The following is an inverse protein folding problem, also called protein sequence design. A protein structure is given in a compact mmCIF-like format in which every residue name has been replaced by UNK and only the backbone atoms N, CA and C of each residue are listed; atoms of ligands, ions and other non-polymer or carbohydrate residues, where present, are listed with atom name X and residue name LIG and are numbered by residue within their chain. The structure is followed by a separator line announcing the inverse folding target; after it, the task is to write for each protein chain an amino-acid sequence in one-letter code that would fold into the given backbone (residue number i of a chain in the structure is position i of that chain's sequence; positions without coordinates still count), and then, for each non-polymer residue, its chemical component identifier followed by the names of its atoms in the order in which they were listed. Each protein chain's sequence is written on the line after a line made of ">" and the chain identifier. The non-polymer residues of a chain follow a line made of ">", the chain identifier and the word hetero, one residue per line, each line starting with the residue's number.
data_IF_232231459549
#
_entry.id   IF_232231459549
#
_cell.length_a   1.000
_cell.length_b   1.000
_cell.length_c   1.000
_cell.angle_alpha   90.00
_cell.angle_beta   90.00
_cell.angle_gamma   90.00
#
_symmetry.space_group_name_H-M   'P 1'
#
loop_
_entity.id
_entity.type
_entity.pdbx_description
1 polymer ?
#
# COMPACT_ATOMS: atom_id res chain seq x y z
N UNK A 1 -1.09 10.55 37.25
CA UNK A 1 -1.28 9.94 35.66
C UNK A 1 -2.31 10.67 35.12
N UNK A 2 -2.21 11.06 34.38
CA UNK A 2 -3.15 12.54 33.36
C UNK A 2 -4.06 11.55 33.03
N UNK A 3 -5.96 11.76 33.05
CA UNK A 3 -6.88 10.92 32.56
C UNK A 3 -6.65 11.16 31.25
N UNK A 4 -6.57 10.13 30.94
CA UNK A 4 -6.73 9.23 29.35
C UNK A 4 -7.68 9.48 29.25
N UNK A 5 -8.35 9.69 27.66
CA UNK A 5 -9.59 9.47 27.21
C UNK A 5 -9.90 7.97 27.20
N UNK A 6 -11.27 7.93 27.35
CA UNK A 6 -11.58 6.30 27.51
C UNK A 6 -12.42 5.99 26.65
N UNK A 7 -13.07 6.70 25.59
CA UNK A 7 -13.18 6.65 24.18
C UNK A 7 -12.50 6.15 23.44
N UNK A 8 -11.88 5.40 23.39
CA UNK A 8 -10.47 4.73 22.48
C UNK A 8 -11.13 3.85 21.52
N UNK A 9 -10.66 3.64 20.17
CA UNK A 9 -10.71 2.35 19.39
C UNK A 9 -10.14 1.50 19.60
N UNK A 10 -10.27 0.50 19.11
CA UNK A 10 -9.47 -0.85 19.06
C UNK A 10 -8.20 -0.79 17.88
N UNK A 11 -6.71 -0.77 18.38
CA UNK A 11 -6.03 -0.32 17.41
C UNK A 11 -5.27 -1.72 16.72
N UNK A 12 -5.88 -2.85 17.18
CA UNK A 12 -5.56 -4.18 16.69
C UNK A 12 -6.64 -4.16 15.61
N UNK A 13 -7.89 -4.07 15.50
CA UNK A 13 -8.24 -3.59 13.73
C UNK A 13 -7.60 -3.27 12.53
N UNK A 14 -6.92 -1.77 13.49
CA UNK A 14 -6.21 -0.99 12.59
C UNK A 14 -5.36 -1.84 12.19
N UNK A 15 -4.59 -2.48 12.45
CA UNK A 15 -3.25 -3.18 12.30
C UNK A 15 -3.71 -4.55 11.34
N UNK A 16 -4.32 -4.77 12.00
CA UNK A 16 -5.12 -5.71 11.07
C UNK A 16 -5.75 -5.44 9.52
N UNK A 17 -6.34 -4.27 9.22
CA UNK A 17 -6.57 -3.65 8.13
C UNK A 17 -5.14 -3.29 7.34
N UNK A 18 -4.08 -2.80 8.22
CA UNK A 18 -2.80 -2.00 7.35
C UNK A 18 -1.90 -3.31 6.94
N UNK A 19 -2.26 -4.65 7.84
CA UNK A 19 -1.65 -5.48 7.50
C UNK A 19 -2.28 -6.09 6.59
N UNK A 20 -3.26 -6.15 5.84
CA UNK A 20 -4.20 -6.87 4.95
C UNK A 20 -3.87 -5.95 3.70
N UNK A 21 -3.59 -4.53 3.91
CA UNK A 21 -3.47 -3.92 2.76
C UNK A 21 -2.18 -3.73 2.18
N UNK A 22 -0.66 -4.20 3.04
CA UNK A 22 0.85 -4.42 2.62
C UNK A 22 0.76 -6.08 2.31
N UNK A 23 0.00 -6.97 2.68
CA UNK A 23 0.05 -8.19 1.87
C UNK A 23 -0.25 -8.25 0.79
N UNK A 24 -1.42 -6.98 0.22
CA UNK A 24 -1.51 -7.21 -1.13
C UNK A 24 -1.56 -6.26 -1.63
N UNK A 25 -0.43 -5.26 -1.45
CA UNK A 25 -0.32 -4.15 -2.03
C UNK A 25 0.10 -3.84 -3.72
N UNK A 26 0.73 -4.88 -3.63
CA UNK A 26 1.01 -4.95 -5.51
C UNK A 26 -0.64 -5.18 -6.34
N UNK A 27 -1.21 -5.84 -5.85
CA UNK A 27 -2.92 -6.20 -6.36
C UNK A 27 -3.49 -5.08 -6.32
N UNK A 28 -3.29 -4.31 -5.23
CA UNK A 28 -4.35 -3.00 -4.76
C UNK A 28 -3.54 -2.11 -5.81
N UNK A 29 -2.27 -1.97 -5.60
CA UNK A 29 -1.76 -0.60 -7.20
C UNK A 29 -1.73 -0.83 -8.00
N UNK A 30 -1.63 -2.18 -8.68
CA UNK A 30 -1.91 -2.38 -10.39
C UNK A 30 -3.53 -2.41 -10.54
N UNK A 31 -4.72 -2.63 -9.10
CA UNK A 31 -6.07 -2.71 -9.86
C UNK A 31 -6.49 -1.02 -9.19
N UNK A 32 -6.05 -0.68 -8.39
CA UNK A 32 -6.59 0.82 -7.82
C UNK A 32 -5.94 1.65 -8.67
N UNK A 33 -4.33 1.80 -9.07
CA UNK A 33 -4.25 2.95 -9.35
C UNK A 33 -4.95 3.55 -10.76
N UNK A 34 -5.23 3.29 -11.45
CA UNK A 34 -6.11 3.37 -12.20
C UNK A 34 -7.35 2.32 -12.83
N UNK A 35 -8.17 2.87 -11.64
CA UNK A 35 -9.71 2.11 -11.50
C UNK A 35 -10.72 3.25 -12.69
N UNK A 36 -11.05 2.73 -13.45
CA UNK A 36 -12.03 3.49 -14.39
C UNK A 36 -11.26 5.06 -14.49
N UNK A 37 -9.93 5.23 -15.22
CA UNK A 37 -9.77 6.73 -15.19
C UNK A 37 -9.59 7.45 -14.10
N UNK A 38 -9.50 6.76 -12.64
CA UNK A 38 -9.62 7.17 -11.98
C UNK A 38 -8.17 6.70 -10.55
N UNK A 39 -7.78 7.28 -9.70
CA UNK A 39 -6.38 6.87 -8.69
C UNK A 39 -7.26 6.60 -7.43
N UNK A 40 -7.60 5.34 -7.49
CA UNK A 40 -8.48 5.05 -6.15
C UNK A 40 -7.39 4.24 -5.09
N UNK A 41 -6.34 4.21 -5.26
CA UNK A 41 -5.47 3.81 -4.51
C UNK A 41 -4.66 4.79 -3.61
N UNK A 42 -4.18 5.98 -4.30
CA UNK A 42 -4.59 7.14 -3.17
C UNK A 42 -5.83 7.48 -2.12
N UNK A 43 -6.73 6.91 -2.35
CA UNK A 43 -7.82 7.36 -1.31
C UNK A 43 -7.83 6.19 -0.29
N UNK A 44 -7.20 4.92 -0.91
CA UNK A 44 -6.67 3.55 0.34
C UNK A 44 -5.83 4.00 1.35
N UNK A 45 -4.75 4.67 0.66
CA UNK A 45 -3.74 4.81 0.98
C UNK A 45 -4.44 6.58 2.29
N UNK A 46 -4.85 7.48 2.11
CA UNK A 46 -5.68 8.34 2.22
C UNK A 46 -6.41 7.74 3.73
N UNK A 47 -7.16 7.07 3.52
CA UNK A 47 -8.37 5.83 4.49
C UNK A 47 -7.06 6.12 5.31
N UNK A 48 -5.80 4.95 5.12
CA UNK A 48 -5.44 3.97 5.81
C UNK A 48 -4.44 5.27 6.81
N UNK A 49 -4.06 6.10 6.07
CA UNK A 49 -3.22 7.39 7.18
C UNK A 49 -4.45 7.62 8.38
N UNK A 50 -5.42 8.52 7.61
CA UNK A 50 -6.01 9.17 8.60
C UNK A 50 -6.81 8.38 9.95
N UNK A 51 -7.42 6.86 9.56
CA UNK A 51 -7.47 6.14 10.26
C UNK A 51 -6.33 5.80 11.31
N UNK A 52 -5.35 5.65 10.34
CA UNK A 52 -3.88 5.47 11.90
C UNK A 52 -3.78 6.89 12.66
N UNK A 53 -4.11 8.01 12.04
CA UNK A 53 -3.82 9.43 13.03
C UNK A 53 -5.52 9.40 14.24
N UNK A 54 -6.88 8.49 13.43
CA UNK A 54 -7.33 8.76 14.68
C UNK A 54 -7.44 7.95 15.38
N UNK A 55 -7.38 6.68 15.33
CA UNK A 55 -7.36 6.01 16.33
C UNK A 55 -6.29 6.54 17.20
N UNK A 56 -5.30 6.19 16.66
CA UNK A 56 -4.14 6.36 17.80
C UNK A 56 -3.94 7.55 18.44
N UNK A 57 -4.77 8.40 17.76
CA UNK A 57 -4.62 9.51 18.52
C UNK A 57 -5.71 10.18 19.43
N UNK A 58 -6.42 9.30 19.58
CA UNK A 58 -7.91 9.54 20.32
C UNK A 58 -7.42 9.52 21.83
N UNK A 59 -6.08 8.60 21.75
CA UNK A 59 -6.00 8.54 23.63
C UNK A 59 -5.26 10.19 24.39
N UNK A 60 -4.98 10.84 23.11
CA UNK A 60 -4.34 12.28 23.43
C UNK A 60 -4.91 13.57 23.60
N UNK A 61 -6.72 13.22 23.51
CA UNK A 61 -7.60 13.75 23.79
C UNK A 61 -8.06 14.66 25.11
N UNK A 62 -8.21 15.47 25.68
CA UNK A 62 -8.24 15.74 27.31
C UNK A 62 -9.31 16.05 27.22
N UNK A 63 -10.60 15.31 27.63
CA UNK A 63 -12.03 15.63 27.75
C UNK A 63 -12.19 16.31 29.14
N UNK A 64 -11.18 15.83 29.95
CA UNK A 64 -11.44 16.80 31.72
C UNK A 64 -10.54 18.07 31.95
N UNK A 65 -10.20 18.69 30.79
CA UNK A 65 -9.36 19.57 31.04
C UNK A 65 -10.48 20.94 31.90
N UNK A 66 -9.03 21.09 32.91
CA UNK A 66 -9.79 22.53 33.83
C UNK A 66 -10.23 23.56 33.39
N UNK A 67 -10.19 23.44 31.80
CA UNK A 67 -10.92 25.33 31.39
C UNK A 67 -11.81 24.66 30.35
N UNK A 68 -13.01 25.69 30.65
CA UNK A 68 -13.94 25.26 29.77
C UNK A 68 -14.30 25.38 28.10
N UNK A 69 -13.13 26.45 27.60
CA UNK A 69 -13.23 26.73 26.07
C UNK A 69 -12.19 25.34 26.01
N UNK A 70 -11.02 25.04 26.42
CA UNK A 70 -9.71 23.76 26.38
C UNK A 70 -11.11 22.90 26.14
N UNK A 71 -11.91 22.65 26.71
CA UNK A 71 -13.04 20.96 27.32
C UNK A 71 -13.44 21.25 26.05
N UNK A 72 -14.10 22.41 25.79
CA UNK A 72 -14.88 22.46 24.71
C UNK A 72 -14.38 22.29 23.13
N UNK A 73 -13.20 22.53 22.67
CA UNK A 73 -12.82 22.15 21.57
C UNK A 73 -12.04 20.64 21.69
N UNK A 74 -11.54 20.00 22.88
CA UNK A 74 -11.56 18.52 22.92
C UNK A 74 -12.14 18.04 22.84
N UNK A 75 -13.60 18.26 23.07
CA UNK A 75 -15.18 17.56 22.84
C UNK A 75 -15.47 17.60 20.89
N UNK A 76 -15.16 19.25 19.88
CA UNK A 76 -14.84 19.35 18.76
C UNK A 76 -13.88 18.05 18.43
N UNK A 77 -12.92 18.25 18.61
CA UNK A 77 -11.66 17.25 18.21
C UNK A 77 -12.58 16.04 18.57
N UNK A 78 -12.70 15.07 19.52
CA UNK A 78 -13.02 13.93 19.25
C UNK A 78 -13.79 13.69 18.48
N UNK A 79 -15.71 14.90 18.09
CA UNK A 79 -15.95 14.54 17.22
C UNK A 79 -15.65 14.34 15.89
N UNK A 80 -14.35 15.44 15.34
CA UNK A 80 -13.82 15.65 13.93
C UNK A 80 -13.35 13.72 14.12
N UNK A 81 -12.70 13.41 15.15
CA UNK A 81 -11.88 12.53 14.68
C UNK A 81 -12.26 11.52 14.80
N UNK A 82 -13.79 11.12 15.04
CA UNK A 82 -14.62 10.12 14.54
C UNK A 82 -15.49 10.53 13.37
N UNK A 83 -15.61 11.43 12.73
CA UNK A 83 -15.98 12.04 11.66
C UNK A 83 -15.28 11.66 10.51
N UNK A 84 -13.74 11.99 11.01
CA UNK A 84 -12.31 11.05 9.45
C UNK A 84 -12.31 9.59 9.88
N UNK A 85 -12.61 9.06 10.89
CA UNK A 85 -12.86 7.58 11.03
C UNK A 85 -14.02 7.18 10.31
N UNK A 86 -15.02 7.85 10.11
CA UNK A 86 -16.66 7.29 9.68
C UNK A 86 -16.46 7.42 7.97
N UNK A 87 -15.66 8.83 7.85
CA UNK A 87 -15.44 8.62 6.48
C UNK A 87 -14.75 8.11 5.42
N UNK A 88 -13.62 7.88 6.35
CA UNK A 88 -12.43 6.92 5.75
C UNK A 88 -12.98 5.18 5.29
N UNK A 89 -13.99 4.81 6.18
CA UNK A 89 -14.80 3.62 6.21
C UNK A 89 -15.75 3.45 5.10
N UNK A 90 -16.48 4.71 4.72
CA UNK A 90 -17.42 5.36 3.87
C UNK A 90 -16.68 4.84 2.26
N UNK A 91 -15.59 5.50 2.59
CA UNK A 91 -14.80 5.62 1.10
C UNK A 91 -13.98 4.22 0.74
N UNK A 92 -13.79 3.65 2.36
CA UNK A 92 -13.25 1.75 1.70
C UNK A 92 -14.51 1.69 1.19
N UNK A 93 -15.74 1.67 1.23
CA UNK A 93 -16.58 0.32 1.15
C UNK A 93 -16.81 1.08 -0.65
N UNK A 94 -17.00 2.59 -0.56
CA UNK A 94 -17.12 3.06 -1.87
C UNK A 94 -15.85 2.07 -3.07
N UNK A 95 -14.75 2.36 -2.23
CA UNK A 95 -13.77 2.04 -3.37
C UNK A 95 -14.14 0.65 -3.89
N UNK A 96 -14.28 -0.35 -2.86
CA UNK A 96 -14.40 -1.63 -2.91
C UNK A 96 -15.74 -2.00 -3.31
N UNK A 97 -16.58 -1.59 -3.72
CA UNK A 97 -18.35 -1.35 -4.40
C UNK A 97 -18.85 -2.01 -3.34
N UNK A 98 -18.53 -1.91 -2.40
CA UNK A 98 -19.48 -2.74 -1.34
C UNK A 98 -20.56 -2.02 -0.98
N UNK A 99 -21.39 -2.90 -0.53
CA UNK A 99 -22.76 -1.94 -0.05
C UNK A 99 -22.74 -1.91 1.56
N UNK A 100 -23.10 -0.21 1.85
CA UNK A 100 -22.83 0.20 3.26
C UNK A 100 -24.42 -0.32 4.28
N UNK A 101 -23.70 -1.32 5.43
CA UNK A 101 -24.73 -2.17 6.03
C UNK A 101 -25.55 -1.24 6.84
N UNK A 102 -25.09 -0.01 7.64
CA UNK A 102 -25.44 0.84 8.31
C UNK A 102 -26.19 1.92 7.91
N UNK A 103 -26.60 2.12 6.44
CA UNK A 103 -27.31 3.34 5.90
C UNK A 103 -28.16 3.57 6.95
N UNK A 104 -29.40 2.84 6.88
CA UNK A 104 -30.47 3.35 7.49
C UNK A 104 -30.84 2.78 8.75
N UNK A 105 -29.25 2.76 10.21
CA UNK A 105 -29.26 2.01 11.29
C UNK A 105 -29.71 3.58 12.43
N UNK A 106 -30.71 3.13 13.24
CA UNK A 106 -30.78 4.24 13.84
C UNK A 106 -30.87 3.09 15.35
N UNK A 107 -30.08 2.46 16.04
CA UNK A 107 -30.33 1.32 16.86
C UNK A 107 -29.39 2.14 18.37
N UNK A 108 -28.75 3.13 17.52
CA UNK A 108 -27.91 3.81 18.95
C UNK A 108 -28.35 4.92 19.58
N UNK A 109 -28.77 5.98 18.75
CA UNK A 109 -29.64 7.23 19.82
C UNK A 109 -30.92 7.30 19.98
N UNK A 110 -31.27 6.45 18.91
CA UNK A 110 -32.85 6.08 19.48
C UNK A 110 -33.80 6.94 18.97
N UNK A 111 -33.16 8.09 18.07
CA UNK A 111 -34.23 9.56 17.51
C UNK A 111 -34.95 9.43 16.22
N UNK A 112 -35.60 10.37 16.20
CA UNK A 112 -36.38 10.49 14.92
C UNK A 112 -36.04 10.26 13.66
N UNK A 113 -34.54 10.21 13.41
CA UNK A 113 -33.63 10.18 12.41
C UNK A 113 -32.38 9.34 12.37
N UNK A 114 -32.14 8.36 11.36
CA UNK A 114 -31.18 7.70 10.90
C UNK A 114 -29.70 7.56 11.93
N UNK A 115 -29.13 6.83 12.50
CA UNK A 115 -27.85 7.55 13.92
C UNK A 115 -26.81 8.35 12.59
N UNK A 116 -26.94 8.50 11.33
CA UNK A 116 -25.85 9.10 10.68
C UNK A 116 -26.30 10.08 10.84
N UNK A 117 -27.71 10.81 10.71
CA UNK A 117 -28.45 12.11 10.43
C UNK A 117 -28.28 12.74 11.70
N UNK A 118 -28.55 11.80 12.83
CA UNK A 118 -28.26 12.59 14.37
C UNK A 118 -26.73 12.68 14.48
N UNK A 119 -25.74 11.64 14.21
CA UNK A 119 -24.85 12.08 14.23
C UNK A 119 -24.12 13.40 13.65
N UNK A 120 -24.78 13.79 11.95
CA UNK A 120 -24.46 14.63 11.33
C UNK A 120 -24.93 16.26 12.34
N UNK A 121 -26.08 16.01 12.98
CA UNK A 121 -26.73 16.91 13.83
C UNK A 121 -25.60 17.19 15.11
N UNK A 122 -25.36 16.11 15.56
CA UNK A 122 -24.34 16.08 17.13
C UNK A 122 -22.88 17.16 16.48
N UNK A 123 -22.46 16.86 15.28
CA UNK A 123 -21.50 17.49 14.80
C UNK A 123 -21.61 18.97 14.08
N UNK A 124 -22.74 19.10 13.91
CA UNK A 124 -23.17 20.43 13.36
C UNK A 124 -23.43 21.77 14.69
N UNK A 125 -23.76 21.13 15.89
CA UNK A 125 -24.25 21.54 16.88
C UNK A 125 -22.93 21.93 17.91
N UNK A 126 -22.38 20.96 17.93
CA UNK A 126 -21.29 20.85 18.70
C UNK A 126 -19.77 21.53 17.92
N UNK A 127 -19.78 21.68 17.14
CA UNK A 127 -18.53 22.26 16.05
C UNK A 127 -18.59 22.48 15.04
N UNK A 128 -18.55 22.06 13.74
CA UNK A 128 -18.82 22.43 12.13
C UNK A 128 -19.55 23.59 12.06
N UNK A 129 -20.83 23.61 12.39
CA UNK A 129 -21.84 24.54 12.34
C UNK A 129 -22.70 25.62 13.06
N UNK A 130 -22.06 25.96 14.59
CA UNK A 130 -22.53 26.37 15.43
C UNK A 130 -23.43 27.38 15.10
N UNK A 131 -22.94 28.45 14.23
CA UNK A 131 -23.60 29.55 14.01
C UNK A 131 -24.37 29.43 13.18
N UNK A 132 -25.09 28.14 12.12
CA UNK A 132 -26.08 28.45 10.60
C UNK A 132 -26.10 26.77 10.70
N UNK A 133 -26.81 26.46 11.97
CA UNK A 133 -27.62 25.10 11.79
C UNK A 133 -29.31 25.60 10.88
N UNK A 134 -29.61 23.99 10.46
CA UNK A 134 -31.05 24.02 9.59
C UNK A 134 -31.61 23.10 10.21
N UNK A 135 -31.61 22.60 11.09
CA UNK A 135 -31.87 21.61 12.36
C UNK A 135 -32.04 21.70 13.74
N UNK A 136 -32.93 21.80 14.71
CA UNK A 136 -33.00 21.51 15.89
C UNK A 136 -32.43 20.11 16.63
N UNK A 137 -33.15 18.69 15.46
CA UNK A 137 -33.28 17.33 15.98
C UNK A 137 -32.16 16.28 14.84
N UNK A 138 -32.04 17.20 14.05
CA UNK A 138 -31.46 16.37 12.58
C UNK A 138 -32.55 15.98 11.42
N UNK A 139 -33.58 16.55 11.89
CA UNK A 139 -34.50 17.14 10.67
C UNK A 139 -34.51 17.99 10.23
N UNK A 140 -35.44 17.47 8.37
CA UNK A 140 -34.37 18.78 7.83
C UNK A 140 -35.91 19.85 8.17
N UNK A 141 -35.53 21.19 8.45
CA UNK A 141 -36.43 22.20 8.77
C UNK A 141 -35.69 23.99 7.68
N UNK A 142 -36.67 24.13 7.55
CA UNK A 142 -36.52 25.91 6.82
C UNK A 142 -35.74 26.67 8.00
N UNK A 143 -36.11 25.92 9.30
CA UNK A 143 -35.88 26.93 10.52
C UNK A 143 -34.54 27.22 10.74
N UNK A 144 -33.84 28.45 11.49
CA UNK A 144 -32.77 28.71 11.48
C UNK A 144 -32.25 28.58 13.06
N UNK A 145 -30.89 27.85 13.38
CA UNK A 145 -30.76 27.54 14.92
C UNK A 145 -29.17 28.24 14.58
N UNK A 146 -28.59 28.78 16.31
CA UNK A 146 -27.26 29.32 16.88
C UNK A 146 -27.10 28.31 18.13
N UNK A 147 -26.28 27.54 17.66
CA UNK A 147 -25.21 26.75 19.38
C UNK A 147 -25.07 27.69 20.21
N UNK A 148 -25.20 27.62 21.84
CA UNK A 148 -23.90 28.13 22.63
C UNK A 148 -22.89 27.68 22.25
N UNK A 149 -21.87 28.44 23.49
CA UNK A 149 -20.62 27.04 23.82
C UNK A 149 -21.02 25.83 24.95
N UNK A 150 -20.39 24.72 24.38
CA UNK A 150 -20.82 23.54 24.87
C UNK A 150 -20.25 23.21 26.42
N UNK A 151 -21.31 23.02 27.05
CA UNK A 151 -20.81 22.96 28.32
C UNK A 151 -21.12 21.19 29.28
N UNK A 152 -20.21 20.98 29.79
CA UNK A 152 -20.78 19.49 30.70
C UNK A 152 -21.94 19.98 31.01
N UNK A 153 -23.03 18.47 31.24
CA UNK A 153 -24.29 18.85 32.02
C UNK A 153 -23.86 18.03 33.64
N UNK A 154 -23.60 18.93 34.45
CA UNK A 154 -23.33 18.84 35.93
C UNK A 154 -24.37 17.98 35.83
N UNK A 155 -23.93 16.48 37.07
CA UNK A 155 -24.93 16.08 37.34
C UNK A 155 -25.85 16.15 38.24
N UNK A 156 -26.53 17.54 38.72
CA UNK A 156 -27.52 17.98 39.12
C UNK A 156 -28.84 17.82 38.22
N UNK A 157 -28.96 17.75 36.91
CA UNK A 157 -30.17 17.14 36.11
C UNK A 157 -29.92 15.91 35.85
N UNK A 158 -30.74 14.87 36.64
CA UNK A 158 -30.81 13.41 36.01
C UNK A 158 -30.56 13.04 34.74
N UNK A 159 -29.58 13.00 34.03
CA UNK A 159 -29.31 11.89 32.73
C UNK A 159 -27.88 11.55 32.46
N UNK A 160 -27.92 11.09 31.33
CA UNK A 160 -26.84 9.98 30.92
C UNK A 160 -25.93 11.01 30.04
N UNK A 161 -26.13 12.30 30.22
CA UNK A 161 -25.54 13.05 28.86
C UNK A 161 -24.19 13.80 29.51
N UNK A 162 -23.24 13.84 28.61
CA UNK A 162 -22.11 14.69 29.07
C UNK A 162 -22.03 15.95 28.83
N UNK A 163 -22.28 15.93 27.55
CA UNK A 163 -22.26 17.62 27.27
C UNK A 163 -23.71 18.26 26.34
N UNK A 164 -24.41 19.49 26.70
CA UNK A 164 -25.30 20.39 26.18
C UNK A 164 -24.55 21.77 25.31
N UNK A 165 -25.32 21.74 24.46
CA UNK A 165 -25.73 22.99 23.99
C UNK A 165 -26.79 23.90 24.39
N UNK A 166 -27.29 25.17 23.94
CA UNK A 166 -28.95 25.59 24.10
C UNK A 166 -28.68 25.99 22.55
N UNK A 167 -29.25 25.78 21.63
CA UNK A 167 -29.73 26.09 20.53
C UNK A 167 -30.91 27.24 20.62
N UNK A 168 -30.32 28.37 19.64
CA UNK A 168 -31.10 29.47 19.69
C UNK A 168 -31.93 29.31 18.38
N UNK A 169 -33.28 29.72 18.50
CA UNK A 169 -33.84 30.11 17.65
C UNK A 169 -34.09 31.53 16.41
N UNK A 170 -34.19 31.33 14.97
CA UNK A 170 -33.91 32.68 14.24
C UNK A 170 -35.83 33.24 14.41
N UNK A 171 -36.89 32.13 14.90
CA UNK A 171 -38.31 32.54 14.99
C UNK A 171 -38.03 33.57 16.27
N UNK A 172 -38.93 34.40 16.41
CA UNK A 172 -39.02 35.33 16.85
C UNK A 172 -40.20 35.41 18.15
N UNK A 173 -40.56 34.43 18.01
CA UNK A 173 -41.72 33.33 18.61
C UNK A 173 -41.43 32.47 19.91
N UNK A 174 -39.88 31.73 19.55
CA UNK A 174 -39.25 30.92 20.20
C UNK A 174 -39.21 31.41 21.47
N UNK A 175 -39.83 31.42 22.29
CA UNK A 175 -39.55 32.16 23.81
C UNK A 175 -38.48 31.35 24.80
N UNK A 176 -38.06 30.24 24.65
CA UNK A 176 -37.48 29.22 24.90
C UNK A 176 -36.10 28.56 24.02
N UNK A 177 -34.57 28.80 24.35
CA UNK A 177 -33.48 27.80 24.10
C UNK A 177 -33.85 26.61 24.20
N UNK A 178 -33.80 25.95 22.98
CA UNK A 178 -33.91 24.00 22.93
C UNK A 178 -32.41 23.72 23.36
N UNK A 179 -32.56 22.85 24.78
CA UNK A 179 -31.40 22.15 25.03
C UNK A 179 -30.98 20.93 24.08
N UNK A 180 -30.20 21.34 23.57
CA UNK A 180 -29.46 20.00 22.81
C UNK A 180 -28.24 18.89 23.37
N UNK A 181 -28.71 17.56 23.88
CA UNK A 181 -27.05 17.06 24.74
C UNK A 181 -27.08 16.33 23.87
N UNK A 182 -25.45 15.52 24.58
CA UNK A 182 -24.81 14.27 23.36
C UNK A 182 -24.38 13.42 25.05
N UNK A 183 -24.32 11.98 24.47
CA UNK A 183 -23.80 10.73 25.35
C UNK A 183 -22.23 10.53 24.80
N UNK A 184 -21.02 11.00 25.16
CA UNK A 184 -19.70 10.74 25.00
C UNK A 184 -19.76 8.90 24.84
N UNK A 185 -20.96 8.06 25.55
CA UNK A 185 -21.15 6.66 25.44
C UNK A 185 -21.49 6.29 24.12
N UNK A 186 -22.47 7.02 23.51
CA UNK A 186 -23.30 6.77 22.49
C UNK A 186 -22.69 7.24 21.17
N UNK A 187 -21.99 8.38 21.28
CA UNK A 187 -20.99 8.67 20.15
C UNK A 187 -20.04 7.63 19.66
N UNK A 188 -19.35 7.42 21.09
CA UNK A 188 -18.51 6.13 20.77
C UNK A 188 -18.80 4.88 20.08
N UNK A 189 -20.35 4.42 20.89
CA UNK A 189 -20.80 2.98 20.59
C UNK A 189 -21.34 3.37 19.22
N UNK A 190 -21.65 4.48 18.22
CA UNK A 190 -22.06 4.85 17.25
C UNK A 190 -20.87 4.87 16.51
N UNK A 191 -19.52 5.12 16.74
CA UNK A 191 -18.09 4.77 15.69
C UNK A 191 -17.94 3.49 16.24
N UNK A 192 -18.01 2.63 17.33
CA UNK A 192 -17.24 1.18 17.16
C UNK A 192 -17.88 0.96 16.58
N UNK A 193 -19.38 0.79 15.97
CA UNK A 193 -20.15 -0.09 15.21
C UNK A 193 -19.83 0.17 13.82
N UNK A 194 -19.04 1.54 13.47
CA UNK A 194 -19.17 1.67 11.83
C UNK A 194 -17.64 1.44 11.87
N UNK A 195 -16.95 1.48 12.78
CA UNK A 195 -15.25 0.97 13.04
C UNK A 195 -15.05 -0.71 12.48
N UNK A 196 -16.03 -0.97 12.86
CA UNK A 196 -16.12 -2.89 13.25
C UNK A 196 -16.81 -3.34 11.48
N UNK A 197 -16.82 -2.26 10.27
CA UNK A 197 -16.96 -2.63 9.36
C UNK A 197 -15.22 -2.88 8.47
N UNK A 198 -14.49 -2.36 9.46
CA UNK A 198 -13.38 -2.43 8.56
C UNK A 198 -12.89 -4.02 8.37
N UNK A 199 -14.01 -4.83 8.87
CA UNK A 199 -13.49 -6.22 9.13
C UNK A 199 -13.88 -6.97 7.77
N UNK A 200 -15.13 -6.17 7.73
CA UNK A 200 -15.51 -6.62 5.95
C UNK A 200 -15.12 -6.35 4.62
N UNK A 201 -14.09 -5.26 5.21
CA UNK A 201 -13.27 -4.47 4.31
C UNK A 201 -11.68 -5.29 4.17
N UNK A 202 -11.57 -5.80 5.31
CA UNK A 202 -9.77 -6.79 5.39
C UNK A 202 -10.75 -8.00 4.31
N UNK A 203 -11.43 -8.77 4.69
CA UNK A 203 -11.94 -9.66 3.83
C UNK A 203 -12.42 -9.30 2.45
N UNK A 204 -13.20 -8.15 1.65
CA UNK A 204 -13.31 -8.10 0.90
C UNK A 204 -12.04 -7.94 -0.07
N UNK A 205 -10.43 -7.27 0.61
CA UNK A 205 -9.48 -7.04 -0.06
C UNK A 205 -8.83 -8.92 -0.21
N UNK A 206 -8.96 -9.39 0.87
CA UNK A 206 -8.44 -10.91 0.04
C UNK A 206 -9.31 -11.83 -0.76
N UNK A 207 -10.68 -11.18 -0.37
CA UNK A 207 -11.38 -11.63 -1.27
C UNK A 207 -11.04 -11.69 -3.15
N UNK A 208 -10.97 -10.18 -3.04
CA UNK A 208 -10.90 -10.20 -4.47
C UNK A 208 -9.42 -9.94 -5.11
N UNK A 209 -8.43 -10.05 -4.58
CA UNK A 209 -7.39 -10.80 -4.42
C UNK A 209 -7.27 -12.37 -4.80
N UNK A 210 -8.26 -12.73 -3.95
CA UNK A 210 -7.91 -14.12 -4.54
C UNK A 210 -8.51 -14.73 -6.08
N UNK A 211 -9.76 -13.68 -6.33
CA UNK A 211 -10.42 -13.71 -7.61
C UNK A 211 -9.23 -13.35 -8.30
N UNK A 212 -8.29 -12.20 -8.46
CA UNK A 212 -7.64 -11.68 -9.42
C UNK A 212 -6.80 -12.71 -9.45
N UNK A 213 -6.07 -13.61 -8.68
CA UNK A 213 -5.34 -14.65 -8.93
C UNK A 213 -5.93 -15.43 -9.79
N UNK A 214 -7.35 -16.03 -9.11
CA UNK A 214 -7.57 -17.50 -10.70
C UNK A 214 -8.02 -17.09 -11.30
N UNK A 215 -8.48 -15.65 -11.72
CA UNK A 215 -8.92 -15.22 -13.08
C UNK A 215 -7.28 -15.19 -13.68
N UNK A 216 -6.25 -14.66 -13.67
CA UNK A 216 -4.74 -14.48 -14.00
C UNK A 216 -4.07 -16.24 -14.47
N UNK A 217 -4.60 -16.67 -13.19
CA UNK A 217 -4.33 -18.36 -13.35
C UNK A 217 -4.80 -19.14 -14.79
N UNK A 218 -6.12 -18.64 -14.78
CA UNK A 218 -6.94 -19.18 -15.84
C UNK A 218 -6.56 -18.35 -17.70
N UNK A 219 -5.91 -17.16 -17.26
CA UNK A 219 -5.38 -16.70 -18.71
C UNK A 219 -4.05 -17.22 -18.96
N UNK A 220 -4.10 -18.28 -19.84
CA UNK A 220 -2.75 -18.80 -20.28
C UNK A 220 -2.11 -17.69 -21.25
N UNK A 221 -0.20 -18.05 -21.06
CA UNK A 221 0.48 -17.11 -21.21
C UNK A 221 0.35 -17.84 -22.63
N UNK A 222 1.14 -17.15 -23.75
CA UNK A 222 1.68 -17.99 -24.81
C UNK A 222 2.60 -18.35 -24.79
N UNK A 223 3.13 -19.34 -25.28
CA UNK A 223 4.65 -20.04 -25.60
C UNK A 223 4.50 -19.75 -26.99
N UNK A 224 6.41 -19.28 -27.30
CA UNK A 224 6.89 -18.97 -28.45
C UNK A 224 8.38 -19.68 -28.34
N UNK A 225 8.39 -21.16 -28.17
CA UNK A 225 9.10 -21.90 -28.28
C UNK A 225 10.30 -22.24 -29.27
N UNK A 226 10.51 -20.91 -30.57
CA UNK A 226 11.71 -21.11 -31.51
C UNK A 226 12.10 -19.84 -31.50
N UNK A 227 11.78 -18.80 -30.49
CA UNK A 227 12.86 -17.47 -29.77
C UNK A 227 12.51 -16.88 -28.50
N UNK A 228 13.14 -17.11 -28.11
CA UNK A 228 13.50 -17.24 -26.36
C UNK A 228 13.31 -15.74 -25.98
N UNK A 229 13.78 -14.85 -27.21
CA UNK A 229 13.55 -13.08 -26.98
C UNK A 229 12.18 -12.78 -27.02
N UNK A 230 11.39 -13.33 -27.81
CA UNK A 230 10.02 -13.06 -28.38
C UNK A 230 9.22 -13.35 -27.14
N UNK A 231 9.35 -14.72 -26.27
CA UNK A 231 9.27 -15.52 -25.52
C UNK A 231 9.24 -14.17 -23.64
N UNK A 232 10.46 -13.89 -23.81
CA UNK A 232 10.60 -12.75 -22.89
C UNK A 232 9.85 -11.99 -22.99
N UNK A 233 9.91 -10.89 -24.02
CA UNK A 233 8.92 -10.06 -24.12
C UNK A 233 7.39 -10.13 -23.35
N UNK A 234 6.89 -11.19 -24.25
CA UNK A 234 5.65 -11.87 -23.45
C UNK A 234 5.25 -11.86 -22.22
N UNK A 235 6.37 -12.22 -21.51
CA UNK A 235 6.60 -12.58 -19.89
C UNK A 235 6.92 -11.16 -19.33
N UNK A 236 7.90 -9.95 -20.19
CA UNK A 236 7.37 -8.81 -19.50
C UNK A 236 6.42 -8.33 -19.27
N UNK A 237 5.45 -8.37 -20.48
CA UNK A 237 3.95 -7.43 -20.23
C UNK A 237 2.99 -8.55 -19.28
N UNK A 238 3.54 -9.98 -19.52
CA UNK A 238 2.74 -10.47 -18.32
C UNK A 238 3.32 -10.36 -17.10
N UNK A 239 4.12 -10.22 -16.67
CA UNK A 239 4.38 -9.61 -15.36
C UNK A 239 3.72 -8.24 -14.54
N UNK A 240 3.93 -7.06 -16.22
CA UNK A 240 3.82 -5.77 -15.52
C UNK A 240 1.93 -6.41 -15.03
N UNK A 241 0.93 -7.03 -16.45
CA UNK A 241 -0.41 -6.64 -15.96
C UNK A 241 -0.63 -7.97 -14.41
N UNK A 242 0.36 -8.77 -14.16
CA UNK A 242 0.25 -9.57 -13.11
C UNK A 242 0.24 -9.06 -11.44
N UNK A 243 1.50 -8.32 -12.11
CA UNK A 243 2.23 -7.76 -10.86
C UNK A 243 2.07 -5.99 -11.25
N UNK A 244 3.27 -5.47 -11.79
CA UNK A 244 3.37 -4.35 -11.87
C UNK A 244 4.74 -4.17 -13.03
N UNK A 245 4.34 -3.01 -13.94
CA UNK A 245 6.10 -2.61 -14.11
C UNK A 245 6.71 -2.04 -13.12
N UNK A 246 8.27 -2.60 -13.71
CA UNK A 246 9.23 -1.88 -12.61
C UNK A 246 9.30 -3.15 -11.11
N UNK A 247 8.27 -4.04 -10.82
CA UNK A 247 8.55 -5.17 -9.74
C UNK A 247 8.23 -6.50 -10.06
N UNK A 248 8.13 -7.16 -9.30
CA UNK A 248 8.33 -9.18 -9.30
C UNK A 248 9.77 -9.28 -10.26
N UNK A 249 9.74 -10.00 -11.35
CA UNK A 249 10.92 -10.01 -12.09
C UNK A 249 10.99 -9.64 -13.31
N UNK A 250 10.21 -7.84 -13.13
CA UNK A 250 10.54 -7.27 -15.00
C UNK A 250 12.13 -6.60 -14.47
N UNK A 251 13.23 -7.36 -13.93
CA UNK A 251 14.57 -6.18 -14.46
C UNK A 251 15.30 -7.47 -14.34
N UNK A 252 14.87 -9.22 -13.70
CA UNK A 252 15.33 -10.51 -14.44
C UNK A 252 14.93 -10.77 -15.45
N UNK A 253 13.83 -10.24 -16.16
CA UNK A 253 13.40 -10.57 -17.56
C UNK A 253 13.99 -10.11 -18.39
N UNK A 254 14.25 -8.30 -18.00
CA UNK A 254 14.67 -7.64 -18.68
C UNK A 254 16.49 -7.71 -19.01
N UNK A 255 16.87 -8.13 -18.15
CA UNK A 255 18.04 -8.66 -18.08
C UNK A 255 18.69 -9.97 -18.74
N UNK A 256 17.38 -10.64 -18.48
CA UNK A 256 17.75 -11.89 -19.82
C UNK A 256 17.24 -11.54 -21.45
N UNK A 257 16.16 -10.78 -21.74
CA UNK A 257 16.75 -9.67 -23.05
C UNK A 257 17.94 -9.78 -23.58
N UNK A 258 18.29 -8.71 -22.50
CA UNK A 258 20.07 -7.94 -22.96
C UNK A 258 20.77 -9.00 -23.33
N UNK A 259 21.21 -9.99 -22.13
CA UNK A 259 21.46 -11.36 -22.44
C UNK A 259 21.41 -11.84 -24.38
N UNK A 260 20.20 -12.44 -24.30
CA UNK A 260 19.46 -13.07 -25.08
C UNK A 260 20.04 -12.13 -26.60
N UNK A 261 20.04 -11.01 -26.33
CA UNK A 261 20.44 -9.90 -27.72
C UNK A 261 21.71 -9.11 -27.64
N UNK A 262 22.45 -9.67 -26.96
CA UNK A 262 24.21 -9.47 -26.72
C UNK A 262 24.65 -9.47 -28.78
N UNK A 263 25.03 -8.52 -29.11
CA UNK A 263 26.36 -8.97 -30.24
C UNK A 263 26.83 -10.27 -30.31
N UNK A 264 27.66 -10.70 -29.40
CA UNK A 264 28.54 -11.30 -29.32
C UNK A 264 29.79 -11.68 -30.56
N UNK A 265 29.98 -10.04 -30.02
CA UNK A 265 31.43 -9.56 -30.99
C UNK A 265 32.53 -10.45 -30.01
N UNK A 266 32.94 -11.24 -29.52
CA UNK A 266 34.03 -11.61 -29.24
C UNK A 266 34.30 -12.70 -29.46
N UNK A 267 35.88 -13.31 -29.38
CA UNK A 267 36.77 -14.70 -30.20
C UNK A 267 36.09 -15.66 -29.85
N UNK A 268 36.47 -16.79 -30.87
CA UNK A 268 35.63 -18.20 -31.17
C UNK A 268 35.51 -18.85 -29.70
N UNK A 269 36.28 -18.84 -29.13
CA UNK A 269 36.70 -19.46 -27.69
C UNK A 269 35.71 -19.21 -26.98
N UNK A 270 35.40 -18.01 -26.52
CA UNK A 270 33.99 -17.97 -25.76
C UNK A 270 33.06 -17.76 -26.19
N UNK A 271 32.86 -18.01 -26.83
CA UNK A 271 31.44 -18.41 -27.73
C UNK A 271 30.70 -19.61 -27.31
N UNK A 272 31.64 -20.43 -27.19
CA UNK A 272 31.56 -22.21 -26.46
C UNK A 272 30.88 -21.72 -25.10
N UNK A 273 31.34 -21.24 -24.02
CA UNK A 273 31.01 -21.11 -22.80
C UNK A 273 29.84 -20.27 -22.42
N UNK A 274 29.60 -19.19 -23.92
CA UNK A 274 28.34 -18.10 -23.27
C UNK A 274 27.29 -19.02 -23.84
N UNK A 275 27.59 -20.03 -25.15
CA UNK A 275 26.54 -20.56 -25.85
C UNK A 275 25.80 -21.55 -24.65
N UNK A 276 26.73 -22.66 -23.97
CA UNK A 276 26.49 -23.18 -22.86
C UNK A 276 25.60 -22.48 -21.61
N UNK A 277 26.17 -21.04 -21.11
CA UNK A 277 25.80 -20.32 -20.61
C UNK A 277 24.10 -20.13 -20.86
N UNK A 278 23.85 -19.36 -21.94
CA UNK A 278 22.33 -18.94 -22.37
C UNK A 278 21.70 -20.21 -22.78
N UNK A 279 22.14 -21.43 -22.80
CA UNK A 279 21.52 -22.48 -22.85
C UNK A 279 20.78 -22.74 -21.48
N UNK A 280 21.95 -22.84 -20.54
CA UNK A 280 21.14 -22.73 -19.13
C UNK A 280 20.18 -22.18 -18.70
N UNK A 281 20.28 -20.56 -19.31
CA UNK A 281 19.17 -19.84 -18.83
C UNK A 281 18.02 -20.02 -19.11
N UNK A 282 17.84 -21.24 -19.91
CA UNK A 282 16.33 -21.62 -20.61
C UNK A 282 15.74 -22.51 -19.93
N UNK A 283 16.30 -22.91 -18.78
CA UNK A 283 15.55 -23.17 -17.14
C UNK A 283 15.08 -22.15 -16.94
N UNK A 284 15.56 -21.00 -16.70
CA UNK A 284 14.94 -19.25 -15.61
C UNK A 284 13.89 -19.21 -16.38
N UNK A 285 14.24 -19.34 -18.29
CA UNK A 285 12.94 -18.66 -18.43
C UNK A 285 11.74 -19.83 -18.38
N UNK A 286 12.01 -20.71 -18.50
CA UNK A 286 10.66 -21.97 -18.02
C UNK A 286 10.10 -21.54 -16.94
N UNK A 287 10.91 -21.49 -16.05
CA UNK A 287 10.62 -20.77 -14.22
C UNK A 287 9.97 -19.59 -14.40
N UNK A 288 10.42 -18.58 -14.91
CA UNK A 288 9.70 -17.52 -15.20
C UNK A 288 8.30 -17.52 -15.18
N UNK A 289 7.79 -17.95 -16.65
CA UNK A 289 6.94 -18.80 -16.98
C UNK A 289 5.26 -19.47 -16.24
N UNK A 290 6.39 -20.32 -15.35
CA UNK A 290 5.09 -21.24 -14.36
C UNK A 290 5.50 -20.51 -13.06
N UNK A 291 6.07 -19.46 -12.85
CA UNK A 291 5.47 -19.01 -11.52
C UNK A 291 4.43 -17.31 -12.19
N UNK A 292 4.67 -17.04 -13.17
CA UNK A 292 3.79 -16.18 -13.72
C UNK A 292 2.47 -16.93 -13.90
N UNK A 293 2.32 -17.80 -14.93
CA UNK A 293 1.06 -18.45 -15.04
C UNK A 293 0.48 -19.52 -13.98
N UNK A 294 1.06 -19.91 -13.22
CA UNK A 294 0.56 -19.85 -11.73
C UNK A 294 0.41 -18.67 -10.44
N UNK A 295 0.80 -17.66 -10.27
CA UNK A 295 0.74 -17.08 -9.84
C UNK A 295 1.76 -16.90 -8.43
N UNK A 296 2.83 -17.81 -8.21
CA UNK A 296 3.45 -18.04 -7.41
C UNK A 296 4.72 -17.76 -7.04
N UNK A 297 4.41 -16.36 -6.44
CA UNK A 297 6.07 -15.39 -6.36
C UNK A 297 6.17 -15.69 -4.90
N UNK A 298 7.37 -17.02 -4.88
CA UNK A 298 7.69 -16.90 -3.39
C UNK A 298 8.78 -16.14 -2.80
N UNK A 299 9.18 -15.98 -1.21
CA UNK A 299 10.06 -15.45 -0.56
C UNK A 299 11.46 -16.29 -1.17
N UNK A 300 11.79 -17.48 -1.49
CA UNK A 300 12.68 -17.76 -2.02
C UNK A 300 13.38 -18.07 -3.05
N UNK A 301 12.83 -16.91 -3.95
CA UNK A 301 13.08 -17.11 -5.35
C UNK A 301 12.76 -17.87 -6.36
N UNK A 302 13.45 -17.50 -7.32
CA UNK A 302 13.33 -18.80 -8.28
C UNK A 302 14.40 -19.80 -7.98
N UNK A 303 14.64 -21.25 -8.51
CA UNK A 303 15.75 -21.94 -8.03
C UNK A 303 16.86 -21.94 -8.66
N UNK A 304 16.96 -21.29 -10.27
CA UNK A 304 17.91 -20.93 -11.23
C UNK A 304 18.15 -19.28 -11.27
N UNK A 305 17.50 -18.76 -10.43
CA UNK A 305 17.88 -17.40 -10.15
C UNK A 305 19.37 -16.96 -9.83
N UNK A 306 20.19 -18.08 -9.18
CA UNK A 306 21.01 -17.77 -9.04
C UNK A 306 22.10 -17.25 -10.37
N UNK A 307 21.56 -18.11 -11.57
CA UNK A 307 22.08 -17.99 -13.14
C UNK A 307 22.34 -16.58 -13.17
N UNK A 308 21.54 -15.54 -12.78
CA UNK A 308 21.53 -13.74 -12.79
C UNK A 308 22.00 -13.20 -11.58
N UNK A 309 21.66 -13.57 -10.40
CA UNK A 309 22.48 -13.56 -9.13
C UNK A 309 23.59 -14.36 -8.69
N UNK A 310 24.74 -14.48 -9.12
CA UNK A 310 25.39 -15.16 -8.43
C UNK A 310 25.73 -14.97 -6.81
N UNK A 311 25.75 -15.82 -5.76
CA UNK A 311 25.95 -15.79 -4.62
C UNK A 311 27.20 -16.30 -4.26
N UNK A 312 28.21 -16.34 -4.87
CA UNK A 312 29.55 -17.46 -4.90
C UNK A 312 30.37 -16.71 -3.93
N UNK A 313 30.57 -17.39 -2.41
CA UNK A 313 31.83 -17.21 -1.84
C UNK A 313 33.03 -16.65 -2.24
N UNK A 314 33.39 -17.02 -3.55
CA UNK A 314 34.32 -17.03 -4.03
C UNK A 314 34.55 -15.53 -4.45
N UNK A 315 34.18 -14.76 -4.67
CA UNK A 315 33.24 -13.10 -5.02
C UNK A 315 34.00 -12.42 -4.23
N UNK A 316 33.56 -12.57 -2.71
CA UNK A 316 33.18 -11.92 -1.86
C UNK A 316 34.37 -10.44 -1.83
N UNK A 317 35.70 -11.12 -2.31
CA UNK A 317 36.96 -9.74 -2.44
C UNK A 317 36.41 -9.11 -3.59
N UNK A 318 35.64 -9.12 -4.36
CA UNK A 318 35.32 -8.19 -5.30
C UNK A 318 34.23 -7.93 -5.32
N UNK A 319 33.49 -7.91 -4.34
CA UNK A 319 31.75 -7.09 -4.40
C UNK A 319 32.39 -5.25 -5.27
N UNK A 320 33.17 -4.57 -4.72
CA UNK A 320 33.50 -3.65 -5.29
C UNK A 320 33.42 -3.38 -6.59
N UNK A 321 34.28 -3.89 -6.95
CA UNK A 321 34.94 -4.17 -8.30
C UNK A 321 33.55 -4.49 -9.23
N UNK A 322 32.66 -5.73 -8.95
CA UNK A 322 31.57 -6.14 -9.43
C UNK A 322 30.29 -5.02 -9.86
N UNK A 323 30.12 -4.79 -8.02
CA UNK A 323 29.39 -3.16 -8.02
C UNK A 323 29.67 -2.15 -9.07
N UNK A 324 30.70 -1.94 -9.25
CA UNK A 324 31.47 -0.51 -10.12
C UNK A 324 31.02 -0.94 -11.42
N UNK A 325 31.29 -2.19 -11.90
CA UNK A 325 31.10 -2.68 -13.39
C UNK A 325 29.37 -2.87 -13.66
N UNK A 326 28.33 -3.47 -12.55
CA UNK A 326 27.04 -3.06 -12.75
C UNK A 326 26.30 -1.68 -12.40
N UNK A 327 27.19 -1.31 -12.19
CA UNK A 327 27.03 0.32 -12.32
C UNK A 327 27.12 1.00 -13.17
N UNK A 328 28.05 0.58 -13.82
CA UNK A 328 28.48 1.28 -15.17
C UNK A 328 27.57 0.67 -16.29
N UNK A 329 27.33 -0.94 -16.23
CA UNK A 329 26.43 -1.21 -17.16
C UNK A 329 24.92 -0.83 -17.21
N UNK A 330 24.37 -0.75 -15.91
CA UNK A 330 22.96 0.00 -15.69
C UNK A 330 22.82 1.42 -15.85
N UNK A 331 23.95 2.20 -15.84
CA UNK A 331 23.82 3.85 -16.23
C UNK A 331 24.64 4.23 -17.19
N UNK A 332 23.73 4.97 -18.60
CA UNK A 332 24.77 5.58 -19.62
C UNK A 332 25.52 6.20 -19.25
N UNK A 333 25.31 6.82 -18.16
CA UNK A 333 25.92 8.63 -17.27
C UNK A 333 27.24 8.15 -16.72
N UNK A 334 27.58 7.32 -16.28
CA UNK A 334 28.33 6.69 -15.26
C UNK A 334 30.02 7.22 -15.73
N UNK A 335 30.75 7.52 -15.24
CA UNK A 335 31.93 7.64 -16.15
C UNK A 335 33.01 6.81 -16.15
N UNK A 336 33.74 6.67 -17.37
CA UNK A 336 34.18 5.58 -17.51
C UNK A 336 35.65 5.71 -16.90
N UNK A 337 35.89 6.65 -16.71
CA UNK A 337 37.59 6.60 -16.24
C UNK A 337 37.60 5.89 -14.76
N UNK A 338 35.88 5.88 -14.48
CA UNK A 338 36.17 5.09 -12.70
C UNK A 338 35.77 3.60 -13.14
N UNK A 339 35.84 2.94 -14.34
CA UNK A 339 35.58 1.62 -14.55
C UNK A 339 36.84 0.78 -14.90
N UNK A 340 37.44 1.35 -15.25
CA UNK A 340 38.77 0.98 -16.79
C UNK A 340 39.84 0.36 -15.26
N UNK A 341 39.72 1.10 -14.03
CA UNK A 341 40.54 0.21 -12.65
C UNK A 341 39.77 -1.45 -12.71
N UNK A 342 38.38 -0.89 -12.75
CA UNK A 342 37.68 -2.06 -11.99
C UNK A 342 37.62 -3.56 -13.25
N UNK A 343 37.70 -3.24 -14.41
CA UNK A 343 37.63 -4.36 -15.42
C UNK A 343 39.00 -4.78 -15.60
N UNK A 344 40.16 -4.00 -15.40
CA UNK A 344 41.58 -4.43 -15.05
C UNK A 344 42.05 -5.64 -13.90
N UNK A 345 41.52 -5.26 -13.22
CA UNK A 345 41.03 -5.77 -11.73
C UNK A 345 40.62 -7.63 -12.05
N UNK A 346 39.12 -7.11 -12.25
CA UNK A 346 38.24 -8.19 -13.15
C UNK A 346 39.10 -9.58 -13.97
N UNK A 347 40.04 -9.00 -14.95
CA UNK A 347 41.04 -9.49 -15.67
C UNK A 347 42.02 -9.91 -15.09
N UNK A 348 42.84 -9.33 -14.47
CA UNK A 348 44.18 -9.54 -13.63
C UNK A 348 43.76 -11.40 -13.17
N UNK A 349 42.45 -10.90 -11.56
CA UNK A 349 41.91 -12.30 -11.33
C UNK A 349 40.80 -13.25 -12.23
N UNK A 350 41.26 -13.28 -13.57
CA UNK A 350 40.57 -13.75 -14.73
C UNK A 350 39.37 -14.15 -13.96
N UNK A 351 38.40 -13.29 -13.88
CA UNK A 351 37.24 -13.17 -13.81
C UNK A 351 36.57 -13.02 -15.54
N UNK A 352 37.41 -11.67 -15.92
CA UNK A 352 37.09 -11.76 -17.04
C UNK A 352 38.43 -11.78 -18.44
N UNK A 353 37.82 -12.12 -19.44
CA UNK A 353 38.60 -12.15 -20.59
C UNK A 353 39.87 -11.13 -21.02
N UNK A 354 41.10 -11.44 -20.99
CA UNK A 354 42.59 -10.53 -21.44
C UNK A 354 41.66 -9.11 -22.01
N UNK A 355 41.03 -9.39 -23.47
CA UNK A 355 40.06 -8.62 -24.73
C UNK A 355 39.35 -7.27 -24.29
N UNK A 356 38.81 -7.78 -22.96
CA UNK A 356 38.17 -6.74 -22.51
C UNK A 356 38.11 -5.62 -22.30
N UNK A 357 37.69 -4.29 -22.71
CA UNK A 357 38.18 -3.21 -22.55
C UNK A 357 36.83 -2.16 -22.22
N UNK A 358 36.89 -0.93 -22.32
CA UNK A 358 35.90 0.22 -22.16
C UNK A 358 35.17 -0.03 -23.94
N UNK A 359 35.55 -0.13 -24.64
CA UNK A 359 35.27 -0.44 -25.65
C UNK A 359 34.43 -1.47 -26.44
N UNK A 360 34.28 -2.48 -25.40
CA UNK A 360 33.14 -3.66 -25.58
C UNK A 360 31.89 -2.88 -25.21
N UNK A 361 31.24 -3.80 -25.79
CA UNK A 361 29.70 -3.73 -26.01
C UNK A 361 29.12 -3.83 -24.68
N UNK A 362 28.51 -3.18 -24.12
CA UNK A 362 27.51 -3.29 -22.72
C UNK A 362 26.82 -4.35 -22.92
N UNK A 363 26.11 -5.19 -23.74
CA UNK A 363 25.43 -6.55 -23.52
C UNK A 363 26.46 -7.63 -23.63
N UNK A 364 27.54 -7.30 -24.29
CA UNK A 364 28.67 -8.25 -24.66
C UNK A 364 29.46 -8.43 -23.10
N UNK A 365 29.77 -7.43 -22.66
CA UNK A 365 30.42 -7.66 -21.70
C UNK A 365 29.77 -8.23 -20.13
N UNK A 366 27.98 -7.79 -20.19
CA UNK A 366 27.53 -7.99 -19.18
C UNK A 366 27.18 -9.80 -19.21
N UNK A 367 26.96 -10.12 -20.81
CA UNK A 367 26.78 -11.38 -21.22
C UNK A 367 28.15 -12.27 -20.43
N UNK A 368 29.26 -11.36 -20.96
CA UNK A 368 30.96 -12.08 -20.79
C UNK A 368 30.82 -12.55 -18.89
N UNK A 369 30.87 -11.57 -18.19
CA UNK A 369 30.78 -11.51 -17.01
C UNK A 369 29.96 -12.16 -15.92
N UNK A 370 28.51 -12.33 -16.49
CA UNK A 370 27.67 -13.08 -15.75
C UNK A 370 27.72 -14.59 -16.13
N UNK A 371 28.42 -15.23 -17.13
CA UNK A 371 28.52 -16.45 -17.45
C UNK A 371 29.90 -17.31 -16.67
N UNK A 372 30.66 -15.93 -16.94
CA UNK A 372 32.29 -16.70 -16.07
C UNK A 372 31.93 -16.45 -14.41
N UNK A 373 30.94 -15.80 -13.99
CA UNK A 373 30.34 -15.71 -12.81
C UNK A 373 29.87 -17.08 -12.23
N UNK A 374 29.01 -17.56 -13.26
CA UNK A 374 28.17 -18.75 -13.65
C UNK A 374 29.05 -20.55 -13.50
N UNK A 375 29.96 -20.30 -14.06
CA UNK A 375 30.98 -21.35 -14.73
C UNK A 375 31.91 -21.45 -13.72
N UNK A 376 32.42 -20.27 -12.98
CA UNK A 376 33.11 -20.85 -11.81
C UNK A 376 32.66 -20.99 -10.93
N UNK A 377 31.24 -21.73 -10.71
CA UNK A 377 31.08 -22.18 -9.17
C UNK A 377 30.88 -23.45 -9.28
N UNK A 378 30.40 -24.21 -10.78
CA UNK A 378 30.38 -25.29 -10.97
C UNK A 378 31.96 -25.85 -10.89
N UNK A 379 33.26 -25.50 -10.95
CA UNK A 379 33.88 -26.38 -10.77
C UNK A 379 34.42 -27.00 -9.54
N UNK A 380 33.77 -26.54 -8.37
CA UNK A 380 34.08 -27.36 -6.92
C UNK A 380 32.82 -28.47 -6.58
N UNK A 381 31.87 -28.93 -7.30
CA UNK A 381 30.91 -29.68 -7.09
C UNK A 381 30.91 -30.57 -7.92
N UNK A 382 32.14 -31.10 -8.44
CA UNK A 382 32.80 -32.49 -8.93
C UNK A 382 34.03 -32.81 -8.22
N UNK A 383 34.18 -32.27 -7.35
CA UNK A 383 35.80 -32.03 -6.63
C UNK A 383 35.60 -32.48 -5.18
N UNK A 384 34.58 -33.55 -4.65
CA UNK A 384 34.33 -33.67 -3.07
C UNK A 384 34.83 -35.38 -3.05
#
# INVERSE_FOLDING_TARGET
>A
MKDKNQYILDSSLLEEFKQAVSDHDDFLINTYSNYNGKNLWSLICSAKDWLSVSVNGLPYINLTHSHDDARSLNVLQLITTYDIVLQSIEQLHRVFEMEHPLKKDNSIFNAAVPDDAYFAQIRACFGAHPVDLRSADGTKSTDKYFASWSSDVSSSIGGNDDYSVYLYSNNPDTVQPIRFSMSFAKIHEYTIKRYSLLSNVISEIKKKHGIFIEEQRQRPISRHGSDVVEQLQILLKENSTRIREGDGYHYDIQTLIELFTAPQDFPEQEQQEVAQYLNSLHVLVDELYEALQNMTFGEDGMAHGHLLHSRSPKFKGLHYDLEKVFEYLNNLSYPLSMVDYHLKRLINIGVLPSYVSLETDRLDLQLLLLARLVNNNNLDSTGG
#
